data_IF_014779558028
#
_entry.id   IF_014779558028
#
_cell.length_a   1.000
_cell.length_b   1.000
_cell.length_c   1.000
_cell.angle_alpha   90.00
_cell.angle_beta   90.00
_cell.angle_gamma   90.00
#
_symmetry.space_group_name_H-M   'P 1'
#
loop_
_entity.id
_entity.type
_entity.pdbx_description
1 polymer ?
#
# COMPACT_ATOMS: atom_id res chain seq x y z
N UNK A 1 -8.08 12.21 9.62
CA UNK A 1 -7.45 12.57 7.81
C UNK A 1 -8.03 12.38 6.88
N UNK A 2 -8.24 13.16 5.41
CA UNK A 2 -9.32 13.56 5.01
C UNK A 2 -8.47 13.45 3.60
N UNK A 3 -9.00 13.24 2.63
CA UNK A 3 -8.62 12.83 0.88
C UNK A 3 -9.61 12.64 0.09
N UNK A 4 -10.09 13.79 -0.90
CA UNK A 4 -11.03 13.64 -1.50
C UNK A 4 -12.44 13.52 -0.55
N UNK A 5 -12.86 12.68 -1.10
CA UNK A 5 -14.14 11.90 -0.19
C UNK A 5 -13.82 10.93 0.77
N UNK A 6 -12.88 10.39 0.62
CA UNK A 6 -12.42 9.40 1.97
C UNK A 6 -11.95 10.15 3.30
N UNK A 7 -12.50 9.71 4.54
CA UNK A 7 -12.30 10.34 5.52
C UNK A 7 -12.23 9.65 6.86
N UNK A 8 -10.98 9.65 7.08
CA UNK A 8 -10.72 8.87 8.75
C UNK A 8 -11.15 9.70 9.88
N UNK A 9 -12.05 9.21 10.77
CA UNK A 9 -12.14 9.76 11.78
C UNK A 9 -11.55 9.33 13.18
N UNK A 10 -10.87 9.58 13.84
CA UNK A 10 -10.43 9.69 15.01
C UNK A 10 -11.18 10.16 16.93
N UNK A 11 -11.94 9.15 17.51
CA UNK A 11 -11.67 9.43 18.87
C UNK A 11 -11.44 8.37 19.97
N UNK A 12 -11.07 8.93 21.04
CA UNK A 12 -10.89 7.99 22.35
C UNK A 12 -11.19 7.42 22.91
N UNK A 13 -12.60 7.75 22.88
CA UNK A 13 -13.65 7.08 22.91
C UNK A 13 -15.38 7.02 22.24
N UNK A 14 -16.52 6.19 22.40
CA UNK A 14 -17.25 5.98 21.81
C UNK A 14 -18.28 6.90 21.74
N UNK A 15 -18.84 7.85 22.50
CA UNK A 15 -19.49 8.89 22.82
C UNK A 15 -18.62 9.87 22.03
N UNK A 16 -17.51 10.30 22.05
CA UNK A 16 -16.72 11.21 21.49
C UNK A 16 -16.54 10.91 19.77
N UNK A 17 -16.55 9.10 19.29
CA UNK A 17 -16.79 9.16 17.90
C UNK A 17 -18.18 9.53 17.43
N UNK A 18 -19.85 9.43 18.36
CA UNK A 18 -20.90 9.73 17.59
C UNK A 18 -20.89 11.09 17.78
N UNK A 19 -20.26 12.20 18.96
CA UNK A 19 -20.52 13.44 18.92
C UNK A 19 -19.83 13.71 17.21
N UNK A 20 -18.39 13.22 17.11
CA UNK A 20 -17.94 13.67 16.06
C UNK A 20 -18.48 13.35 14.73
N UNK A 21 -19.35 12.47 14.38
CA UNK A 21 -20.15 11.66 13.17
C UNK A 21 -21.55 12.87 13.05
N UNK A 22 -22.12 13.32 14.40
CA UNK A 22 -23.42 14.07 14.27
C UNK A 22 -22.85 15.51 14.00
N UNK A 23 -21.37 16.07 14.65
CA UNK A 23 -21.50 17.19 13.88
C UNK A 23 -20.99 17.51 12.13
N UNK A 24 -20.15 16.20 11.82
CA UNK A 24 -19.84 15.61 10.47
C UNK A 24 -21.33 15.89 9.79
N UNK A 25 -22.35 15.14 10.45
CA UNK A 25 -23.25 14.94 9.37
C UNK A 25 -24.28 16.65 9.18
N UNK A 26 -24.21 17.44 10.19
CA UNK A 26 -24.28 18.48 9.93
C UNK A 26 -23.50 19.23 9.23
N UNK A 27 -22.35 19.55 8.95
CA UNK A 27 -21.80 19.98 8.22
C UNK A 27 -22.15 19.74 6.83
N UNK A 28 -21.96 18.50 6.54
CA UNK A 28 -22.16 17.59 5.18
C UNK A 28 -23.72 18.02 4.87
N UNK A 29 -24.91 17.79 5.75
CA UNK A 29 -25.82 18.69 5.03
C UNK A 29 -25.93 20.37 4.90
N UNK A 30 -25.66 20.88 5.24
CA UNK A 30 -25.35 22.14 4.97
C UNK A 30 -24.37 22.33 3.29
N UNK A 31 -23.95 21.26 3.32
CA UNK A 31 -23.48 21.15 2.03
C UNK A 31 -23.97 20.34 0.68
N UNK A 32 -25.23 19.97 0.91
CA UNK A 32 -25.94 18.96 0.21
C UNK A 32 -25.63 17.52 0.20
N UNK A 33 -24.82 17.42 0.85
CA UNK A 33 -23.68 15.52 0.92
C UNK A 33 -24.46 15.12 1.58
N UNK A 34 -24.33 13.80 1.82
CA UNK A 34 -24.73 12.26 2.62
C UNK A 34 -23.89 11.22 2.87
N UNK A 35 -24.02 10.76 3.97
CA UNK A 35 -23.02 9.67 4.04
C UNK A 35 -23.38 8.55 3.56
N UNK A 36 -22.55 7.48 3.04
CA UNK A 36 -23.03 6.52 2.21
C UNK A 36 -22.90 5.40 3.45
N UNK A 37 -23.49 5.08 4.57
CA UNK A 37 -23.50 4.26 5.29
C UNK A 37 -23.10 2.60 5.51
N UNK A 38 -23.15 2.28 4.10
CA UNK A 38 -22.78 1.01 3.24
C UNK A 38 -20.87 0.98 3.09
N UNK A 39 -20.91 2.09 3.12
CA UNK A 39 -19.37 2.05 2.24
C UNK A 39 -18.90 2.71 3.63
N UNK A 40 -19.41 3.27 4.43
CA UNK A 40 -18.47 3.16 5.96
C UNK A 40 -18.23 1.87 6.96
N UNK A 41 -17.58 2.28 7.56
CA UNK A 41 -16.89 1.10 8.44
C UNK A 41 -16.23 1.66 9.81
N UNK A 42 -16.63 1.06 10.90
CA UNK A 42 -16.26 1.14 11.98
C UNK A 42 -15.35 0.59 13.04
N UNK A 43 -14.03 0.50 13.58
CA UNK A 43 -13.13 -0.06 13.61
C UNK A 43 -12.87 -0.11 15.39
N UNK A 44 -13.24 -0.40 16.29
CA UNK A 44 -12.92 -0.23 17.76
C UNK A 44 -12.07 -1.25 18.53
N UNK A 45 -11.19 -0.34 19.04
CA UNK A 45 -9.96 -1.25 19.35
C UNK A 45 -9.50 -0.93 20.81
N UNK A 46 -10.84 -2.29 21.88
CA UNK A 46 -10.19 -2.14 23.47
C UNK A 46 -8.47 -3.11 23.42
N UNK A 47 -7.93 -2.19 24.68
CA UNK A 47 -6.90 -2.86 24.76
C UNK A 47 -6.33 -2.21 26.24
N UNK A 48 -5.59 -3.07 27.61
CA UNK A 48 -5.06 -2.61 28.43
C UNK A 48 -3.19 -3.27 28.41
N UNK A 49 -2.25 -1.80 28.28
CA UNK A 49 -1.10 -2.32 28.44
C UNK A 49 -0.92 -3.46 27.61
N UNK A 50 -0.49 -4.48 27.92
CA UNK A 50 0.20 -5.86 26.68
C UNK A 50 -1.00 -6.81 25.95
N UNK A 51 -2.36 -6.21 26.05
CA UNK A 51 -3.17 -6.79 25.18
C UNK A 51 -4.11 -6.12 24.79
N UNK A 52 -4.89 -6.12 23.20
CA UNK A 52 -5.43 -5.70 23.01
C UNK A 52 -6.43 -6.52 21.99
N UNK A 53 -7.61 -6.25 21.48
CA UNK A 53 -8.88 -6.46 21.03
C UNK A 53 -9.32 -5.47 20.05
N UNK A 54 -10.26 -6.39 19.00
CA UNK A 54 -11.27 -5.92 18.28
C UNK A 54 -12.53 -5.76 19.01
N UNK A 55 -13.07 -4.89 19.34
CA UNK A 55 -14.28 -5.02 19.81
C UNK A 55 -15.70 -4.93 18.95
N UNK A 56 -16.29 -5.69 18.81
CA UNK A 56 -17.47 -6.18 17.82
C UNK A 56 -18.27 -5.48 17.92
N UNK A 57 -18.60 -5.52 18.81
CA UNK A 57 -20.23 -5.57 19.79
C UNK A 57 -20.08 -3.61 20.06
N UNK A 58 -19.66 -3.26 19.66
CA UNK A 58 -19.80 -1.73 19.50
C UNK A 58 -21.07 -1.41 17.52
N UNK A 59 -21.96 -0.51 18.38
CA UNK A 59 -22.90 0.03 17.17
C UNK A 59 -22.84 1.27 17.04
N UNK A 60 -22.77 2.12 15.80
CA UNK A 60 -22.45 3.46 15.53
C UNK A 60 -23.80 3.04 14.55
N UNK A 61 -24.60 3.71 14.61
CA UNK A 61 -26.04 3.82 13.63
C UNK A 61 -25.94 5.91 12.98
N UNK A 62 -25.67 5.48 11.70
CA UNK A 62 -26.32 6.91 10.78
C UNK A 62 -27.21 6.88 9.87
N UNK A 63 -28.17 7.84 9.91
CA UNK A 63 -29.01 7.87 9.30
C UNK A 63 -30.23 6.78 9.51
N UNK A 64 -30.06 5.95 10.51
CA UNK A 64 -31.01 5.06 10.70
C UNK A 64 -30.32 3.83 10.49
N UNK A 65 -29.41 3.53 9.95
CA UNK A 65 -28.21 2.48 9.26
C UNK A 65 -27.08 1.97 10.32
N UNK A 66 -27.55 0.72 10.77
CA UNK A 66 -25.88 0.33 11.69
C UNK A 66 -24.66 0.82 10.43
N UNK A 67 -23.70 0.99 11.28
CA UNK A 67 -22.50 0.75 10.17
C UNK A 67 -21.71 -0.46 10.81
N UNK A 68 -21.03 -0.88 9.39
CA UNK A 68 -20.59 -1.97 9.31
C UNK A 68 -19.30 -2.42 10.30
N UNK A 69 -19.33 -3.25 11.20
CA UNK A 69 -18.02 -3.39 12.01
C UNK A 69 -17.05 -3.95 11.68
N UNK A 70 -15.93 -3.71 12.08
CA UNK A 70 -14.44 -3.83 11.34
C UNK A 70 -13.59 -5.38 12.39
N UNK A 71 -14.10 -6.21 12.09
CA UNK A 71 -13.76 -7.49 12.83
C UNK A 71 -11.94 -7.57 12.87
N UNK A 72 -11.66 -8.50 13.53
CA UNK A 72 -10.31 -9.22 13.57
C UNK A 72 -9.54 -9.69 12.27
N UNK A 73 -10.40 -10.66 11.64
CA UNK A 73 -10.54 -11.06 10.55
C UNK A 73 -10.37 -10.27 9.05
N UNK A 74 -11.02 -9.06 9.14
CA UNK A 74 -11.40 -8.44 8.05
C UNK A 74 -10.32 -7.47 7.94
N UNK A 75 -10.68 -7.06 6.47
CA UNK A 75 -9.50 -6.26 5.90
C UNK A 75 -10.05 -5.18 5.69
N UNK A 76 -9.80 -3.91 5.14
CA UNK A 76 -10.37 -2.82 4.52
C UNK A 76 -9.62 -1.99 3.63
N UNK A 77 -10.00 -1.42 2.76
CA UNK A 77 -8.91 -0.83 1.74
C UNK A 77 -8.78 0.67 1.78
N UNK A 78 -8.03 1.66 1.64
CA UNK A 78 -8.07 2.81 2.20
C UNK A 78 -7.35 3.60 1.29
N UNK A 79 -6.95 4.50 0.05
CA UNK A 79 -6.34 4.65 -0.66
C UNK A 79 -5.64 3.79 -1.84
N UNK A 80 -6.54 2.44 -2.10
CA UNK A 80 -5.34 1.75 -2.86
C UNK A 80 -4.25 0.94 -1.58
N UNK A 81 -4.24 1.22 -0.41
CA UNK A 81 -3.55 0.47 0.73
C UNK A 81 -4.44 -0.51 1.28
N UNK A 82 -4.03 -1.73 1.53
CA UNK A 82 -5.47 -2.65 2.50
C UNK A 82 -4.95 -2.38 4.00
N UNK A 83 -5.96 -2.24 4.86
CA UNK A 83 -5.67 -2.27 5.98
C UNK A 83 -6.22 -3.72 7.05
N UNK A 84 -5.81 -3.95 8.22
CA UNK A 84 -6.67 -4.62 9.21
C UNK A 84 -6.46 -3.71 10.30
N UNK A 85 -6.80 -4.61 11.15
CA UNK A 85 -6.91 -3.81 12.66
C UNK A 85 -5.60 -3.61 13.60
N UNK A 86 -4.65 -3.86 12.93
CA UNK A 86 -3.48 -3.86 13.21
C UNK A 86 -2.27 -2.84 12.73
N UNK A 87 -2.88 -1.75 11.71
CA UNK A 87 -2.96 -1.44 10.68
C UNK A 87 -2.49 -2.08 9.02
N UNK A 88 -1.75 -1.12 8.33
CA UNK A 88 -1.22 -1.99 6.96
C UNK A 88 -1.41 -3.50 7.24
N UNK A 89 -2.05 -3.71 6.13
CA UNK A 89 -2.31 -5.24 5.83
C UNK A 89 -0.85 -5.95 5.03
N UNK A 90 -0.49 -6.86 5.37
CA UNK A 90 0.48 -7.50 4.44
C UNK A 90 0.54 -7.13 3.34
N UNK A 91 0.70 -6.64 1.75
CA UNK A 91 1.01 -5.92 0.89
C UNK A 91 1.84 -7.32 -0.30
N UNK A 92 1.44 -8.57 -0.82
CA UNK A 92 2.28 -9.40 -1.17
C UNK A 92 3.23 -8.38 -2.21
N UNK A 93 4.47 -8.46 -2.49
CA UNK A 93 5.50 -7.38 -3.50
C UNK A 93 4.45 -7.68 -5.02
N UNK A 94 3.77 -8.74 -5.53
CA UNK A 94 3.33 -8.72 -6.58
C UNK A 94 4.25 -9.14 -7.79
N UNK A 95 5.70 -9.25 -7.32
CA UNK A 95 6.28 -9.12 -8.56
C UNK A 95 6.66 -10.11 -9.39
N UNK A 96 5.98 -12.08 -8.52
CA UNK A 96 5.74 -13.05 -9.55
C UNK A 96 5.06 -12.77 -11.05
N UNK A 97 3.99 -11.93 -10.63
CA UNK A 97 2.91 -12.27 -11.86
C UNK A 97 3.81 -11.16 -13.18
N UNK A 98 4.55 -10.04 -12.44
CA UNK A 98 4.83 -8.76 -13.62
C UNK A 98 6.18 -9.46 -13.94
N UNK A 99 7.04 -10.26 -13.21
CA UNK A 99 8.33 -10.71 -13.55
C UNK A 99 7.96 -12.04 -14.67
N UNK A 100 7.09 -12.89 -14.51
CA UNK A 100 6.67 -13.98 -15.31
C UNK A 100 6.22 -13.35 -16.95
N UNK A 101 5.46 -12.20 -16.20
CA UNK A 101 4.95 -11.15 -17.52
C UNK A 101 6.34 -10.41 -18.71
N UNK A 102 7.19 -9.77 -18.31
CA UNK A 102 8.20 -9.23 -18.50
C UNK A 102 9.42 -10.91 -19.61
N UNK A 103 9.29 -12.23 -18.47
CA UNK A 103 10.09 -13.45 -18.79
C UNK A 103 9.43 -13.66 -20.68
N UNK A 104 8.45 -13.97 -20.57
CA UNK A 104 6.85 -14.09 -22.26
C UNK A 104 7.15 -13.22 -23.19
N UNK A 105 7.34 -11.97 -22.37
CA UNK A 105 7.42 -11.02 -23.90
C UNK A 105 8.29 -11.27 -24.44
N UNK A 106 8.76 -11.16 -25.87
CA UNK A 106 9.56 -11.23 -26.93
C UNK A 106 9.85 -9.93 -27.25
N UNK A 107 10.74 -9.39 -25.68
CA UNK A 107 11.43 -7.72 -25.76
C UNK A 107 12.64 -8.51 -25.92
N UNK A 108 14.07 -7.41 -26.34
CA UNK A 108 15.28 -7.87 -26.30
C UNK A 108 15.97 -7.18 -24.71
N UNK A 109 16.79 -7.79 -24.43
CA UNK A 109 17.89 -7.75 -23.02
C UNK A 109 17.30 -6.27 -22.41
N UNK A 110 17.52 -5.34 -23.67
CA UNK A 110 18.12 -3.86 -23.20
C UNK A 110 16.52 -3.25 -23.12
N UNK A 111 15.85 -3.19 -23.67
CA UNK A 111 14.08 -3.24 -23.36
C UNK A 111 13.55 -3.56 -22.30
N UNK A 112 14.05 -5.09 -21.94
CA UNK A 112 13.48 -5.91 -20.26
C UNK A 112 13.78 -4.70 -19.44
N UNK A 113 15.59 -4.51 -19.66
CA UNK A 113 15.98 -3.86 -18.36
C UNK A 113 15.39 -2.27 -18.55
N UNK A 114 15.03 -2.02 -19.56
CA UNK A 114 14.58 -0.53 -19.28
C UNK A 114 12.99 -0.61 -18.36
N UNK A 115 12.12 -1.23 -19.99
CA UNK A 115 10.91 -1.68 -18.71
C UNK A 115 10.80 -2.13 -17.32
N UNK A 116 11.85 -2.74 -16.74
CA UNK A 116 12.17 -2.99 -14.98
C UNK A 116 12.45 -1.94 -14.73
N UNK A 117 12.98 -0.46 -15.43
CA UNK A 117 13.63 0.48 -14.33
C UNK A 117 12.26 1.75 -14.57
N UNK A 118 11.76 1.79 -15.81
CA UNK A 118 10.71 2.90 -15.83
C UNK A 118 9.52 2.14 -15.71
N UNK A 119 8.76 1.15 -14.99
CA UNK A 119 7.66 1.00 -14.53
C UNK A 119 7.43 -0.22 -13.80
N UNK A 120 8.43 -1.15 -13.45
CA UNK A 120 8.14 -2.17 -12.48
C UNK A 120 8.65 -1.15 -11.37
N UNK A 121 10.30 -0.75 -11.34
CA UNK A 121 10.79 0.13 -10.04
C UNK A 121 9.90 1.26 -9.50
N UNK A 122 9.03 1.90 -10.05
CA UNK A 122 8.37 2.80 -9.93
C UNK A 122 6.60 1.98 -9.13
N UNK A 123 6.24 1.00 -9.52
CA UNK A 123 5.34 0.87 -8.99
C UNK A 123 5.80 -0.21 -7.84
N UNK A 124 7.11 -1.06 -7.70
CA UNK A 124 7.53 -1.60 -6.38
C UNK A 124 7.78 -0.54 -5.00
N UNK A 125 8.35 0.79 -5.57
CA UNK A 125 8.69 1.42 -4.45
C UNK A 125 7.25 2.31 -3.83
N UNK A 126 5.92 2.12 -4.70
CA UNK A 126 4.67 2.79 -4.12
C UNK A 126 4.31 1.45 -3.34
N UNK A 127 4.90 0.73 -3.18
CA UNK A 127 3.98 -0.82 -2.56
C UNK A 127 5.42 -0.79 -1.30
N UNK A 128 6.50 -0.40 -1.43
CA UNK A 128 7.45 -0.40 -0.32
C UNK A 128 7.29 1.05 0.33
N UNK A 129 7.03 1.76 0.21
CA UNK A 129 6.68 2.81 0.92
C UNK A 129 5.07 2.93 1.84
N UNK A 130 4.54 2.22 0.73
CA UNK A 130 3.33 2.27 1.48
C UNK A 130 2.60 1.01 2.29
N UNK A 131 3.64 -0.28 1.91
CA UNK A 131 3.28 -1.46 2.64
C UNK A 131 4.19 -1.91 3.73
N UNK A 132 3.51 -3.13 4.33
CA UNK A 132 4.64 -3.42 5.30
C UNK A 132 5.33 -4.93 5.08
N UNK A 133 6.74 -5.09 4.62
CA UNK A 133 7.26 -5.71 4.40
C UNK A 133 8.38 -6.76 4.95
N UNK A 134 8.66 -7.90 4.99
CA UNK A 134 9.53 -8.37 5.80
C UNK A 134 11.15 -8.25 4.87
N UNK A 135 12.58 -8.32 5.61
CA UNK A 135 13.17 -8.27 5.19
C UNK A 135 13.98 -9.67 4.20
N UNK A 136 13.00 -10.11 4.64
CA UNK A 136 13.19 -12.12 4.11
C UNK A 136 12.22 -11.83 2.42
N UNK A 137 11.27 -11.05 2.55
CA UNK A 137 10.69 -10.79 1.32
C UNK A 137 11.48 -9.93 0.30
N UNK A 138 12.20 -8.76 0.47
CA UNK A 138 12.76 -8.12 0.08
C UNK A 138 14.26 -9.38 -0.86
N UNK A 139 14.21 -9.78 0.40
CA UNK A 139 15.74 -10.81 0.00
C UNK A 139 15.20 -11.55 -1.38
N UNK A 140 14.37 -11.84 -1.01
CA UNK A 140 13.18 -12.79 -1.80
C UNK A 140 12.88 -11.93 -3.09
N UNK A 141 12.48 -11.20 -3.34
CA UNK A 141 12.30 -10.48 -4.64
C UNK A 141 13.75 -9.66 -5.20
N UNK A 142 15.02 -9.23 -4.18
CA UNK A 142 15.88 -9.15 -5.22
C UNK A 142 16.30 -10.70 -5.84
N UNK A 143 16.75 -11.31 -5.41
CA UNK A 143 16.81 -12.78 -6.23
C UNK A 143 15.97 -13.04 -7.41
N UNK A 144 14.59 -12.93 -7.16
CA UNK A 144 14.37 -13.12 -8.34
C UNK A 144 14.00 -12.14 -9.72
N UNK A 145 14.92 -10.71 -9.11
CA UNK A 145 15.08 -9.66 -9.94
C UNK A 145 16.10 -10.19 -10.80
N UNK A 146 17.20 -10.54 -9.68
CA UNK A 146 18.35 -11.10 -10.58
C UNK A 146 18.61 -11.95 -11.37
N UNK A 147 17.69 -13.18 -10.62
CA UNK A 147 17.44 -14.27 -11.77
C UNK A 147 16.88 -13.89 -12.89
N UNK A 148 16.28 -13.16 -13.58
CA UNK A 148 15.72 -13.18 -14.69
C UNK A 148 17.07 -11.72 -15.70
N UNK A 149 17.70 -11.71 -14.72
CA UNK A 149 18.86 -10.88 -15.87
C UNK A 149 20.07 -11.57 -15.61
N UNK A 150 20.59 -13.01 -15.03
CA UNK A 150 21.81 -14.03 -14.90
C UNK A 150 21.68 -14.00 -16.48
N UNK A 151 21.06 -15.06 -16.53
CA UNK A 151 21.13 -15.58 -18.05
C UNK A 151 20.69 -14.60 -18.83
N UNK A 152 20.52 -13.62 -18.89
CA UNK A 152 20.62 -12.56 -20.37
C UNK A 152 22.07 -11.94 -20.19
N UNK A 153 22.96 -12.57 -19.30
CA UNK A 153 24.28 -11.34 -19.10
C UNK A 153 25.12 -11.90 -20.26
N UNK A 154 25.01 -13.29 -20.87
CA UNK A 154 25.75 -13.93 -22.03
C UNK A 154 25.40 -12.97 -23.45
N UNK A 155 24.15 -12.58 -23.43
CA UNK A 155 23.86 -12.02 -24.65
C UNK A 155 23.57 -10.01 -24.85
N UNK A 156 24.39 -9.50 -23.52
CA UNK A 156 24.59 -8.29 -23.90
C UNK A 156 25.35 -7.84 -24.70
N UNK A 157 25.34 -7.26 -25.37
CA UNK A 157 26.80 -6.66 -26.88
C UNK A 157 27.14 -5.49 -25.49
N UNK A 158 29.03 -6.12 -25.49
CA UNK A 158 29.61 -5.18 -24.57
C UNK A 158 29.46 -4.07 -25.52
N UNK A 159 28.77 -2.90 -25.20
CA UNK A 159 29.38 -1.99 -25.71
C UNK A 159 30.56 -1.04 -24.91
N UNK A 160 31.75 -1.05 -25.77
CA UNK A 160 33.07 -0.68 -24.74
C UNK A 160 32.44 0.54 -24.45
N UNK A 161 32.63 1.20 -23.35
CA UNK A 161 32.91 2.31 -22.25
C UNK A 161 34.11 2.58 -22.78
N UNK A 162 34.07 3.70 -23.62
CA UNK A 162 35.50 4.41 -23.82
C UNK A 162 36.05 4.58 -22.97
N UNK A 163 37.18 4.19 -22.66
CA UNK A 163 38.07 4.76 -21.29
C UNK A 163 38.65 6.37 -21.88
N UNK A 164 37.65 7.20 -22.23
CA UNK A 164 37.99 8.88 -22.37
C UNK A 164 37.43 9.42 -21.04
N UNK A 165 35.98 8.87 -20.67
CA UNK A 165 35.25 9.38 -19.60
C UNK A 165 35.69 9.04 -18.38
N UNK A 166 37.24 8.32 -17.93
CA UNK A 166 37.55 8.21 -16.80
C UNK A 166 38.55 8.89 -16.46
N UNK A 167 38.55 10.07 -16.86
CA UNK A 167 39.55 11.24 -16.23
C UNK A 167 39.43 10.94 -14.52
N UNK A 168 40.61 10.77 -14.16
CA UNK A 168 40.85 10.82 -12.99
C UNK A 168 41.15 12.56 -12.24
N UNK A 169 40.04 12.96 -11.88
CA UNK A 169 40.37 14.14 -11.00
C UNK A 169 41.10 14.23 -9.77
N UNK A 170 42.54 13.47 -10.09
CA UNK A 170 43.18 13.68 -9.00
C UNK A 170 43.43 14.95 -8.24
N UNK A 171 43.01 15.38 -6.89
CA UNK A 171 43.26 16.53 -6.24
C UNK A 171 45.32 16.55 -6.14
N UNK A 172 45.55 18.26 -6.25
CA UNK A 172 45.54 19.29 -5.46
C UNK A 172 45.14 20.27 -5.37
#
# INVERSE_FOLDING_TARGET
>A
MAYADDLILFASSLDEMKKRIDRLLVGLGKLGLELNALKCRVLCIRGKMKFCYVDTAVSITVDGAALPVVTAESEFNYLGVQFNWRGVARIPLGLDHLLTMLDRAALNPQQKLNFLKKFLLPRLHDHLVFGRHHSAELVKGNKMIRRQFVGVSGCLPTVPIPLSTLRRDSAV
#
